data_IF_690379047816
#
_entry.id   IF_690379047816
#
_cell.length_a   1.000
_cell.length_b   1.000
_cell.length_c   1.000
_cell.angle_alpha   90.00
_cell.angle_beta   90.00
_cell.angle_gamma   90.00
#
_symmetry.space_group_name_H-M   'P 1'
#
loop_
_entity.id
_entity.type
_entity.pdbx_description
1 polymer ?
#
# COMPACT_ATOMS: atom_id res chain seq x y z
N UNK A 1 2.77 -17.37 17.07
CA UNK A 1 1.60 -16.54 16.56
C UNK A 1 0.51 -16.29 17.60
N UNK A 2 0.05 -17.18 18.73
CA UNK A 2 -1.39 -16.90 19.28
C UNK A 2 -1.34 -15.77 20.48
N UNK A 3 0.14 -15.78 21.16
CA UNK A 3 0.69 -14.33 22.41
C UNK A 3 0.80 -13.39 21.69
N UNK A 4 1.08 -13.06 20.32
CA UNK A 4 1.70 -11.77 19.59
C UNK A 4 0.11 -11.45 19.09
N UNK A 5 -0.77 -11.79 18.26
CA UNK A 5 -2.09 -11.65 17.98
C UNK A 5 -2.65 -10.70 19.68
N UNK A 6 -2.75 -11.91 20.24
CA UNK A 6 -3.55 -11.12 21.33
C UNK A 6 -2.94 -9.92 22.12
N UNK A 7 -2.02 -9.82 22.41
CA UNK A 7 -1.26 -8.59 22.45
C UNK A 7 -1.23 -7.16 22.24
N UNK A 8 -0.90 -7.85 20.80
CA UNK A 8 -0.64 -6.50 19.93
C UNK A 8 -1.64 -6.23 18.96
N UNK A 9 -2.54 -7.26 18.35
CA UNK A 9 -3.73 -7.58 17.29
C UNK A 9 -4.89 -8.15 18.13
N UNK A 10 -5.53 -7.59 18.83
CA UNK A 10 -6.47 -8.62 19.34
C UNK A 10 -8.04 -8.39 19.10
N UNK A 11 -8.12 -8.01 17.62
CA UNK A 11 -9.27 -7.63 16.95
C UNK A 11 -9.06 -8.76 15.77
N UNK A 12 -7.81 -9.14 15.73
CA UNK A 12 -7.64 -10.17 14.77
C UNK A 12 -8.14 -11.54 14.87
N UNK A 13 -9.00 -12.07 14.25
CA UNK A 13 -9.52 -13.81 14.30
C UNK A 13 -8.45 -14.37 13.24
N UNK A 14 -7.99 -15.79 13.65
CA UNK A 14 -7.17 -16.68 13.07
C UNK A 14 -8.36 -17.71 12.29
N UNK A 15 -8.18 -17.84 10.93
CA UNK A 15 -9.32 -18.88 10.39
C UNK A 15 -8.65 -19.85 9.93
N UNK A 16 -7.31 -19.96 9.87
CA UNK A 16 -6.47 -20.95 9.45
C UNK A 16 -5.15 -20.89 9.96
N UNK A 17 -3.77 -21.41 10.55
CA UNK A 17 -3.03 -21.56 10.64
C UNK A 17 -1.99 -22.56 10.55
N UNK A 18 -1.83 -23.54 9.43
CA UNK A 18 -1.44 -24.77 9.27
C UNK A 18 -0.20 -24.94 8.30
N UNK A 19 0.92 -25.83 8.41
CA UNK A 19 1.76 -25.55 7.55
C UNK A 19 2.66 -24.63 7.78
N UNK A 20 2.40 -24.01 6.22
CA UNK A 20 2.92 -22.56 5.52
C UNK A 20 2.19 -21.76 4.63
N UNK A 21 0.44 -22.41 5.35
CA UNK A 21 -0.59 -21.07 4.99
C UNK A 21 -1.05 -20.54 6.16
N UNK A 22 -1.05 -19.17 6.25
CA UNK A 22 -2.07 -18.34 6.76
C UNK A 22 -2.90 -17.80 6.27
N UNK A 23 -4.58 -18.05 7.20
CA UNK A 23 -5.41 -16.70 6.93
C UNK A 23 -5.68 -16.00 8.30
N UNK A 24 -5.70 -14.90 8.24
CA UNK A 24 -5.97 -14.10 8.79
C UNK A 24 -7.48 -12.97 8.93
N UNK A 25 -8.03 -12.74 9.71
CA UNK A 25 -9.04 -11.52 9.56
C UNK A 25 -9.23 -10.49 10.41
N UNK A 26 -8.88 -9.39 9.92
CA UNK A 26 -8.76 -8.49 10.95
C UNK A 26 -9.01 -6.72 10.63
N UNK A 27 -9.41 -5.74 11.41
CA UNK A 27 -9.34 -4.85 11.39
C UNK A 27 -8.15 -4.56 10.04
N UNK A 28 -8.32 -3.44 8.82
CA UNK A 28 -7.75 -3.44 7.25
C UNK A 28 -6.36 -2.18 7.91
N UNK A 29 -6.42 -1.42 8.67
CA UNK A 29 -4.92 -1.19 8.94
C UNK A 29 -4.09 -1.91 10.00
N UNK A 30 -4.88 -2.68 10.90
CA UNK A 30 -4.04 -3.60 11.81
C UNK A 30 -3.22 -4.72 11.21
N UNK A 31 -3.97 -5.60 10.14
CA UNK A 31 -3.81 -6.48 9.05
C UNK A 31 -2.63 -6.15 8.13
N UNK A 32 -2.12 -4.50 7.98
CA UNK A 32 -0.98 -4.26 6.98
C UNK A 32 -0.07 -4.04 8.29
N UNK A 33 0.09 -3.93 9.04
CA UNK A 33 1.19 -4.20 10.17
C UNK A 33 1.66 -5.37 10.31
N UNK A 34 0.44 -5.81 10.76
CA UNK A 34 0.81 -7.59 11.19
C UNK A 34 1.21 -8.08 10.19
N UNK A 35 1.08 -7.98 8.88
CA UNK A 35 1.62 -8.48 7.42
C UNK A 35 2.81 -8.35 7.46
N UNK A 36 3.62 -6.74 7.64
CA UNK A 36 4.88 -6.54 7.39
C UNK A 36 5.77 -7.54 8.67
N UNK A 37 4.79 -7.24 9.83
CA UNK A 37 5.88 -7.67 11.32
C UNK A 37 5.99 -9.36 10.51
N UNK A 38 5.08 -9.79 10.27
CA UNK A 38 5.00 -11.37 10.17
C UNK A 38 5.95 -11.85 9.24
N UNK A 39 6.24 -10.74 7.86
CA UNK A 39 7.26 -10.71 7.07
C UNK A 39 8.47 -10.89 7.60
N UNK A 40 8.66 -9.93 8.43
CA UNK A 40 10.23 -9.12 8.81
C UNK A 40 10.49 -10.57 10.06
N UNK A 41 9.56 -11.26 11.45
CA UNK A 41 9.49 -12.30 11.93
C UNK A 41 10.00 -13.26 11.41
N UNK A 42 9.45 -13.99 10.11
CA UNK A 42 9.55 -14.81 9.14
C UNK A 42 10.87 -14.96 8.65
N UNK A 43 11.65 -13.61 8.06
CA UNK A 43 13.14 -13.65 7.81
C UNK A 43 13.87 -13.74 8.51
N UNK A 44 13.84 -13.16 9.75
CA UNK A 44 14.75 -13.52 10.68
C UNK A 44 14.13 -14.93 11.57
N UNK A 45 13.74 -15.73 11.10
CA UNK A 45 13.16 -17.06 11.41
C UNK A 45 14.28 -18.02 10.88
N UNK A 46 14.36 -17.96 9.55
CA UNK A 46 15.30 -18.41 8.55
C UNK A 46 16.32 -17.86 8.25
N UNK A 47 16.98 -17.12 9.12
CA UNK A 47 17.84 -16.89 9.17
C UNK A 47 18.86 -15.74 8.20
N UNK A 48 17.14 -14.79 7.42
CA UNK A 48 17.45 -14.15 6.14
C UNK A 48 17.71 -14.93 5.09
N UNK A 49 17.67 -15.75 4.86
CA UNK A 49 17.96 -17.03 3.64
C UNK A 49 17.19 -16.40 2.47
N UNK A 50 17.83 -16.00 1.60
CA UNK A 50 17.17 -15.32 0.09
C UNK A 50 16.24 -16.69 -1.06
N UNK A 51 16.75 -17.39 -0.92
CA UNK A 51 15.46 -18.65 -1.00
C UNK A 51 14.33 -19.20 -0.47
N UNK A 52 13.97 -18.63 0.85
CA UNK A 52 13.06 -19.02 1.90
C UNK A 52 12.16 -17.67 1.68
N UNK A 53 11.23 -17.16 0.73
CA UNK A 53 10.91 -16.01 1.42
C UNK A 53 8.89 -16.25 1.46
N UNK A 54 8.38 -15.29 2.24
CA UNK A 54 7.25 -14.96 2.17
C UNK A 54 5.92 -13.99 1.00
N UNK A 55 5.02 -15.02 0.55
CA UNK A 55 4.42 -14.38 -0.39
C UNK A 55 2.85 -14.02 0.31
N UNK A 56 2.23 -12.86 0.32
CA UNK A 56 1.37 -12.51 0.98
C UNK A 56 0.32 -11.95 -0.02
N UNK A 57 -1.06 -11.56 0.53
CA UNK A 57 -1.91 -10.56 -0.03
C UNK A 57 -2.88 -10.06 1.14
N UNK A 58 -3.38 -8.83 0.68
CA UNK A 58 -3.71 -7.86 1.94
C UNK A 58 -5.53 -7.80 1.13
N UNK A 59 -6.41 -8.43 1.57
CA UNK A 59 -7.72 -7.86 0.78
C UNK A 59 -8.49 -7.21 1.91
N UNK A 60 -8.98 -6.11 0.98
CA UNK A 60 -9.74 -5.49 1.71
C UNK A 60 -11.20 -6.01 1.14
N UNK A 61 -12.55 -5.93 2.21
CA UNK A 61 -13.57 -6.45 1.91
C UNK A 61 -14.73 -5.57 2.50
N UNK A 62 -16.14 -5.68 2.30
CA UNK A 62 -16.88 -4.92 2.89
C UNK A 62 -17.36 -5.93 4.45
N UNK A 63 -18.41 -5.64 5.01
CA UNK A 63 -18.40 -6.44 6.65
C UNK A 63 -19.02 -7.60 6.38
N UNK A 64 -20.43 -7.09 5.12
CA UNK A 64 -20.75 -8.01 4.74
C UNK A 64 -20.33 -9.27 3.47
N UNK A 65 -19.50 -9.32 3.27
CA UNK A 65 -18.66 -9.87 2.65
C UNK A 65 -18.54 -11.83 2.83
N UNK A 66 -19.15 -12.67 2.45
CA UNK A 66 -18.59 -14.34 2.85
C UNK A 66 -17.93 -14.41 3.22
N UNK A 67 -17.09 -15.18 4.10
CA UNK A 67 -15.97 -15.61 4.28
C UNK A 67 -15.11 -16.62 3.37
N UNK A 68 -15.92 -17.76 2.89
CA UNK A 68 -15.76 -18.05 2.08
C UNK A 68 -15.39 -17.75 0.43
N UNK A 69 -16.11 -16.57 -0.03
CA UNK A 69 -15.97 -15.49 -0.86
C UNK A 69 -14.49 -14.90 -0.88
N UNK A 70 -14.21 -14.33 0.60
CA UNK A 70 -13.37 -13.66 1.11
C UNK A 70 -11.65 -14.55 0.76
N UNK A 71 -11.90 -15.48 1.23
CA UNK A 71 -10.80 -16.74 0.99
C UNK A 71 -10.45 -17.18 -0.20
N UNK A 72 -10.95 -17.51 -1.31
CA UNK A 72 -10.84 -17.82 -2.23
C UNK A 72 -10.50 -16.49 -2.88
N UNK A 73 -10.68 -15.42 -2.90
CA UNK A 73 -10.39 -13.72 -3.36
C UNK A 73 -8.76 -13.51 -2.72
N UNK A 74 -8.30 -13.77 -1.81
CA UNK A 74 -7.53 -14.07 -0.69
C UNK A 74 -6.29 -14.48 -1.46
N UNK A 75 -6.54 -15.59 -1.62
CA UNK A 75 -5.98 -17.14 -2.27
C UNK A 75 -5.38 -16.58 -3.99
N UNK A 76 -6.54 -15.96 -4.62
CA UNK A 76 -6.17 -15.52 -5.64
C UNK A 76 -5.21 -14.22 -6.13
N UNK A 77 -5.54 -13.57 -5.35
CA UNK A 77 -4.09 -12.28 -4.99
C UNK A 77 -2.69 -12.88 -4.70
N UNK A 78 -2.73 -13.47 -3.75
CA UNK A 78 -1.01 -14.49 -3.29
C UNK A 78 -1.00 -15.44 -4.42
N UNK A 79 -1.85 -15.64 -5.38
CA UNK A 79 -1.08 -16.55 -6.43
C UNK A 79 -0.44 -15.70 -7.07
N UNK A 80 -1.26 -14.39 -7.69
CA UNK A 80 -1.03 -13.47 -8.04
C UNK A 80 0.61 -12.63 -7.89
N UNK A 81 0.71 -12.38 -6.51
CA UNK A 81 2.13 -12.14 -5.84
C UNK A 81 3.08 -13.25 -6.19
N UNK A 82 2.91 -14.26 -6.08
CA UNK A 82 3.71 -15.49 -6.34
C UNK A 82 4.19 -15.87 -7.97
N UNK A 83 3.10 -15.93 -8.67
CA UNK A 83 3.32 -15.83 -10.08
C UNK A 83 4.22 -14.63 -11.06
N UNK A 84 4.06 -13.33 -9.66
CA UNK A 84 4.74 -11.90 -10.35
C UNK A 84 6.27 -12.32 -9.81
N UNK A 85 7.04 -13.31 -9.29
CA UNK A 85 8.47 -13.65 -8.34
C UNK A 85 8.53 -13.88 -7.29
N UNK A 86 7.34 -14.18 -6.52
CA UNK A 86 7.65 -14.63 -4.79
C UNK A 86 8.32 -13.48 -4.25
N UNK A 87 7.82 -13.49 -2.84
CA UNK A 87 8.72 -12.74 -2.49
C UNK A 87 8.27 -10.86 -2.35
N UNK A 88 6.86 -11.39 -2.36
CA UNK A 88 6.11 -9.94 -2.73
C UNK A 88 4.54 -10.50 -2.40
N UNK A 89 3.91 -8.69 -1.74
CA UNK A 89 2.96 -8.58 -1.04
C UNK A 89 1.97 -7.84 -2.18
N UNK A 90 1.02 -8.58 -2.13
CA UNK A 90 -0.35 -8.08 -3.31
C UNK A 90 -1.17 -6.99 -2.19
N UNK A 91 -1.43 -5.94 -2.48
CA UNK A 91 -2.43 -5.09 -1.62
C UNK A 91 -2.80 -4.12 -2.53
N UNK A 92 -4.00 -3.10 -1.93
CA UNK A 92 -4.87 -2.61 -3.08
C UNK A 92 -4.82 -2.54 -4.33
N UNK A 93 -4.53 -3.85 -5.23
CA UNK A 93 -4.76 -4.49 -6.45
C UNK A 93 -3.14 -4.05 -7.08
N UNK A 94 -2.42 -3.64 -6.41
CA UNK A 94 -0.69 -3.51 -6.59
C UNK A 94 -0.01 -4.72 -6.06
N UNK A 95 1.13 -5.06 -6.42
CA UNK A 95 2.03 -6.25 -6.58
C UNK A 95 3.38 -5.64 -6.86
N UNK A 96 3.64 -5.68 -5.03
CA UNK A 96 4.83 -4.87 -4.18
C UNK A 96 5.59 -5.70 -3.71
N UNK A 97 7.06 -5.36 -3.91
CA UNK A 97 8.08 -6.52 -3.36
C UNK A 97 8.35 -6.01 -2.10
N UNK A 98 8.74 -6.85 -0.86
CA UNK A 98 8.97 -6.61 0.51
C UNK A 98 9.80 -5.49 1.08
N UNK A 99 10.80 -5.24 0.36
CA UNK A 99 11.97 -4.34 0.39
C UNK A 99 11.26 -2.79 -0.26
N UNK A 100 10.57 -2.69 -0.67
CA UNK A 100 9.91 -1.32 -1.32
C UNK A 100 8.74 -0.99 -0.37
N UNK A 101 8.14 -2.21 0.12
CA UNK A 101 6.89 -1.78 0.88
C UNK A 101 6.93 -0.96 2.28
N UNK A 102 8.38 -0.35 2.89
CA UNK A 102 8.54 0.02 3.63
C UNK A 102 8.51 1.85 3.37
N UNK A 103 8.75 1.72 2.15
CA UNK A 103 9.12 3.20 2.02
C UNK A 103 7.29 3.85 1.64
N UNK A 104 6.66 2.88 0.82
CA UNK A 104 5.27 3.16 0.36
C UNK A 104 4.57 3.25 1.52
N UNK A 105 4.42 2.74 2.79
CA UNK A 105 3.93 2.99 4.03
C UNK A 105 4.34 4.15 4.66
N UNK A 106 5.66 4.92 4.61
CA UNK A 106 6.13 6.00 5.00
C UNK A 106 5.32 7.05 4.09
N UNK A 107 4.92 6.75 2.85
CA UNK A 107 4.77 7.88 1.83
C UNK A 107 3.23 8.41 2.07
N UNK A 108 2.70 6.65 2.81
CA UNK A 108 1.00 7.17 3.34
C UNK A 108 1.21 7.81 4.62
N UNK A 109 1.77 7.25 5.71
CA UNK A 109 1.87 8.24 7.00
C UNK A 109 2.03 10.14 6.58
N UNK A 110 3.40 10.40 6.01
CA UNK A 110 3.68 11.39 5.56
C UNK A 110 1.85 12.05 4.80
N UNK A 111 1.48 11.41 3.63
CA UNK A 111 0.57 12.00 3.57
C UNK A 111 -0.45 12.18 3.71
N UNK A 112 -0.76 11.22 5.01
CA UNK A 112 -1.93 11.25 6.37
C UNK A 112 -1.25 12.60 7.00
N UNK A 113 0.19 12.72 7.38
CA UNK A 113 0.46 14.20 8.01
C UNK A 113 -0.08 14.96 7.88
N UNK A 114 0.44 15.11 6.50
CA UNK A 114 0.14 16.03 5.39
C UNK A 114 -1.13 16.30 4.71
N UNK A 115 -2.46 15.65 5.19
CA UNK A 115 -3.12 16.33 5.06
C UNK A 115 -4.10 16.54 6.20
N UNK A 116 -3.92 16.35 7.33
CA UNK A 116 -4.17 16.49 9.22
C UNK A 116 -3.41 18.04 9.43
N UNK A 117 -2.52 18.49 9.08
CA UNK A 117 -1.93 20.05 9.39
C UNK A 117 -2.53 20.96 8.69
N UNK A 118 -2.60 21.79 10.06
CA UNK A 118 -3.83 23.24 9.97
C UNK A 118 -3.54 24.03 9.24
N UNK A 119 -2.40 24.06 8.61
CA UNK A 119 -1.34 24.98 7.78
C UNK A 119 -1.88 24.38 6.50
N UNK A 120 -2.35 23.26 5.97
CA UNK A 120 -3.04 23.14 4.41
C UNK A 120 -4.43 23.24 4.66
N UNK A 121 -4.72 23.11 3.26
CA UNK A 121 -6.16 23.74 3.26
C UNK A 121 -6.51 22.43 1.60
N UNK A 122 -5.79 21.12 2.58
CA UNK A 122 -5.94 19.96 1.62
C UNK A 122 -6.70 19.14 1.83
N UNK A 123 -7.69 18.12 1.05
CA UNK A 123 -8.80 17.54 1.48
C UNK A 123 -8.39 16.52 0.80
N UNK A 124 -9.62 15.17 1.12
CA UNK A 124 -9.44 14.24 0.17
C UNK A 124 -9.69 14.55 -1.29
N UNK A 125 -10.11 15.83 -2.26
CA UNK A 125 -10.13 16.02 -3.47
C UNK A 125 -8.80 15.83 -4.11
N UNK A 126 -7.50 16.52 -3.10
CA UNK A 126 -6.23 16.45 -3.22
C UNK A 126 -5.70 15.05 -3.78
N UNK A 127 -5.68 14.03 -2.78
CA UNK A 127 -5.53 12.63 -2.92
C UNK A 127 -6.16 12.11 -3.95
N UNK A 128 -7.49 12.42 -4.17
CA UNK A 128 -7.91 11.73 -5.23
C UNK A 128 -7.42 12.64 -6.97
N UNK A 129 -6.88 13.44 -6.77
CA UNK A 129 -6.06 14.01 -8.14
C UNK A 129 -4.36 13.31 -7.89
N UNK A 130 -3.72 13.61 -6.75
CA UNK A 130 -2.89 12.34 -6.96
C UNK A 130 -3.34 10.89 -7.52
N UNK A 131 -4.06 10.15 -7.21
CA UNK A 131 -4.29 9.10 -7.59
C UNK A 131 -4.81 8.95 -9.75
N UNK A 132 -5.23 10.04 -9.86
CA UNK A 132 -5.50 10.11 -11.10
C UNK A 132 -4.04 10.55 -11.80
N UNK A 133 -3.24 10.99 -11.39
CA UNK A 133 -2.21 11.14 -11.86
C UNK A 133 -0.72 10.43 -11.91
N UNK A 134 -0.68 9.90 -10.63
CA UNK A 134 -0.13 8.23 -10.43
C UNK A 134 -0.97 7.29 -11.51
N UNK A 135 -2.12 6.97 -11.76
CA UNK A 135 -2.46 6.24 -13.15
C UNK A 135 -2.06 6.67 -14.49
N UNK A 136 -1.93 7.89 -14.60
CA UNK A 136 -1.52 8.70 -15.55
C UNK A 136 0.44 8.37 -16.00
N UNK A 137 0.52 8.65 -15.03
CA UNK A 137 1.83 8.17 -15.25
C UNK A 137 2.70 6.83 -15.42
N UNK A 138 1.52 5.81 -14.72
CA UNK A 138 1.64 4.41 -14.93
C UNK A 138 1.55 4.04 -16.48
N UNK A 139 0.15 5.01 -16.97
CA UNK A 139 0.14 4.60 -18.41
C UNK A 139 1.22 4.88 -19.53
N UNK A 140 1.63 6.44 -18.71
CA UNK A 140 2.78 6.74 -19.36
C UNK A 140 4.07 6.07 -20.14
N UNK A 141 4.26 5.81 -18.63
CA UNK A 141 5.37 5.26 -18.14
C UNK A 141 5.66 3.74 -19.14
N UNK A 142 4.45 2.84 -19.15
CA UNK A 142 4.22 1.74 -19.85
C UNK A 142 4.57 1.63 -21.59
N UNK A 143 4.64 3.27 -22.19
CA UNK A 143 4.20 3.42 -23.91
C UNK A 143 2.79 3.42 -23.98
N UNK A 144 1.77 3.17 -23.02
CA UNK A 144 0.47 2.87 -23.60
C UNK A 144 -0.32 4.18 -23.85
N UNK A 145 -0.18 5.31 -23.50
CA UNK A 145 -0.39 6.51 -24.11
C UNK A 145 0.05 7.44 -23.39
N UNK A 146 0.95 8.20 -24.74
CA UNK A 146 1.87 9.50 -24.96
C UNK A 146 1.04 10.60 -24.08
N UNK A 147 -0.02 11.05 -24.44
CA UNK A 147 -0.99 11.84 -23.75
C UNK A 147 -0.90 11.83 -22.70
N UNK A 148 -0.88 11.33 -21.78
CA UNK A 148 -0.65 11.00 -20.03
C UNK A 148 0.40 11.38 -19.85
N UNK A 149 1.41 11.73 -20.29
CA UNK A 149 2.95 12.52 -20.26
C UNK A 149 2.60 13.69 -20.02
N UNK A 150 1.46 14.17 -19.76
CA UNK A 150 1.24 15.57 -19.45
C UNK A 150 0.86 15.59 -17.20
N UNK A 151 0.64 14.62 -16.70
CA UNK A 151 0.61 14.25 -15.44
C UNK A 151 2.09 15.06 -14.86
N UNK A 152 3.23 15.22 -15.68
CA UNK A 152 4.19 15.77 -14.67
C UNK A 152 3.97 17.23 -14.55
N UNK A 153 3.37 17.93 -15.61
CA UNK A 153 2.80 19.46 -15.73
C UNK A 153 1.68 19.90 -14.59
N UNK A 154 0.76 18.50 -14.91
CA UNK A 154 -0.42 18.44 -13.75
C UNK A 154 0.19 18.50 -12.16
N UNK A 155 1.21 17.69 -12.48
CA UNK A 155 1.45 17.31 -10.58
C UNK A 155 1.99 18.61 -10.34
N UNK A 156 3.03 19.26 -10.91
CA UNK A 156 3.63 20.56 -10.80
C UNK A 156 2.73 22.00 -10.24
N UNK A 157 1.16 22.05 -11.05
CA UNK A 157 0.91 22.84 -11.29
C UNK A 157 -0.54 22.32 -9.69
N UNK A 158 -0.36 20.94 -9.65
CA UNK A 158 -1.46 20.82 -8.08
C UNK A 158 -0.83 20.83 -7.04
N UNK A 159 0.42 20.83 -7.04
CA UNK A 159 1.67 21.31 -5.89
C UNK A 159 1.71 22.79 -5.63
N UNK A 160 1.92 23.74 -6.48
CA UNK A 160 2.00 25.12 -6.71
C UNK A 160 0.83 25.82 -6.41
N UNK A 161 -0.46 25.00 -6.43
CA UNK A 161 -1.71 25.72 -6.59
C UNK A 161 -2.38 25.20 -4.76
N UNK A 162 -1.96 24.16 -4.05
CA UNK A 162 -2.31 23.59 -2.93
C UNK A 162 -1.08 23.98 -1.94
N UNK A 163 0.21 23.89 -2.04
CA UNK A 163 1.45 23.79 -1.26
C UNK A 163 2.32 24.67 -1.31
N UNK A 164 1.83 25.87 -1.60
CA UNK A 164 3.05 26.95 -2.16
C UNK A 164 3.76 27.48 -1.07
N UNK A 165 2.99 27.64 -0.12
CA UNK A 165 3.47 27.93 1.77
C UNK A 165 4.69 26.65 2.26
N UNK A 166 4.49 25.58 1.77
CA UNK A 166 5.11 24.39 2.51
C UNK A 166 6.64 24.23 1.68
N UNK A 167 7.46 24.96 1.24
CA UNK A 167 8.57 25.10 0.68
C UNK A 167 9.43 24.46 0.98
N UNK A 168 10.18 23.11 0.82
CA UNK A 168 11.10 22.19 1.52
C UNK A 168 10.26 20.78 1.91
N UNK A 169 9.13 21.12 2.51
CA UNK A 169 8.31 19.66 3.72
C UNK A 169 7.73 19.32 2.52
N UNK A 170 7.36 19.31 1.39
CA UNK A 170 6.91 18.84 0.22
C UNK A 170 7.56 17.67 -0.51
N UNK A 171 8.72 17.67 -0.10
CA UNK A 171 10.20 16.88 -0.67
C UNK A 171 9.46 15.32 -0.75
N UNK A 172 9.14 14.76 -0.22
CA UNK A 172 8.63 13.39 -0.02
C UNK A 172 7.69 13.00 -1.14
N UNK A 173 6.85 13.86 -0.59
CA UNK A 173 5.49 14.12 -2.28
C UNK A 173 6.19 14.38 -3.23
N UNK A 174 7.35 15.02 -3.96
CA UNK A 174 7.91 15.21 -5.12
C UNK A 174 8.35 13.72 -5.53
N UNK A 175 9.52 13.27 -4.48
CA UNK A 175 9.66 11.80 -4.52
C UNK A 175 8.61 11.05 -5.10
N UNK A 176 7.92 10.72 -4.75
CA UNK A 176 6.51 9.81 -5.17
C UNK A 176 6.51 9.57 -6.09
N UNK A 177 6.91 11.05 -7.29
CA UNK A 177 6.68 11.33 -8.46
C UNK A 177 7.15 11.40 -9.15
N UNK A 178 8.89 10.81 -9.17
CA UNK A 178 9.78 10.94 -9.91
C UNK A 178 9.80 10.73 -11.41
N UNK A 179 9.89 11.12 -12.79
CA UNK A 179 9.28 10.67 -13.81
C UNK A 179 10.83 9.38 -14.05
N UNK A 180 10.40 8.35 -14.27
CA UNK A 180 11.10 7.21 -14.83
C UNK A 180 11.73 6.55 -13.37
N UNK A 181 10.63 6.57 -12.31
CA UNK A 181 11.03 5.76 -11.30
C UNK A 181 9.48 4.74 -11.30
N UNK A 182 9.58 3.65 -11.64
CA UNK A 182 8.22 2.65 -11.27
C UNK A 182 7.80 2.78 -9.79
N UNK A 183 6.99 2.99 -8.93
CA UNK A 183 6.50 2.72 -7.56
C UNK A 183 5.19 2.64 -7.39
N UNK A 184 4.78 2.05 -6.36
CA UNK A 184 3.32 1.37 -6.81
C UNK A 184 2.22 2.65 -5.68
N UNK A 185 2.51 3.78 -6.57
CA UNK A 185 1.70 5.30 -5.72
C UNK A 185 0.13 4.11 -5.11
N UNK A 186 0.16 3.49 -6.43
CA UNK A 186 -1.74 3.24 -5.52
C UNK A 186 -1.96 2.67 -4.09
N UNK A 187 -0.40 2.35 -3.55
CA UNK A 187 -0.72 2.00 -1.99
C UNK A 187 -0.54 3.05 -1.15
N UNK A 188 -0.03 4.02 -0.79
CA UNK A 188 -0.15 5.11 -0.20
C UNK A 188 -1.35 6.46 -0.50
N UNK A 189 -1.52 6.29 -2.15
CA UNK A 189 -2.96 6.60 -1.82
C UNK A 189 -4.12 6.21 -0.98
N UNK A 190 -4.39 4.95 -1.73
CA UNK A 190 -5.31 4.63 -1.38
C UNK A 190 -5.29 3.92 -0.04
N UNK A 191 -4.19 4.03 0.84
CA UNK A 191 -4.51 4.04 2.42
C UNK A 191 -4.79 4.83 3.13
N UNK A 192 -4.68 6.14 2.36
CA UNK A 192 -5.02 7.57 2.90
C UNK A 192 -6.42 7.79 2.13
N UNK A 193 -6.85 7.14 1.79
CA UNK A 193 -8.14 7.61 1.19
C UNK A 193 -8.94 6.51 1.93
N UNK A 194 -8.81 4.90 2.43
CA UNK A 194 -9.16 4.34 3.04
C UNK A 194 -9.40 5.16 4.56
N UNK A 195 -8.27 5.25 5.32
CA UNK A 195 -7.92 6.14 6.64
C UNK A 195 -9.31 7.06 6.68
N UNK A 196 -9.54 8.02 5.97
CA UNK A 196 -9.96 8.90 5.70
C UNK A 196 -11.32 9.60 5.39
N UNK A 197 -11.45 7.77 5.42
CA UNK A 197 -13.44 7.63 4.95
C UNK A 197 -14.54 7.69 6.04
N UNK A 198 -15.15 9.00 6.39
CA UNK A 198 -15.69 8.66 6.96
C UNK A 198 -17.38 7.94 6.92
#
# INVERSE_FOLDING_TARGET
MPKVLEKEFPDTYTVFAGGDDLLLIGPWENMIYLAEQICNDFRAYVGENPDITLSASLTLVKPRYPVNAVAHLANKYLETAKNAGRDRLCIFGEIVEWQAFPDLKNDALFLHKLLNQSETKIGMGFVHKLLTLAEMKKHFEKGENIKMGRWHAMFKYLLGRNLKHLDGQVTPLQQMFTPGESRALRVPLSWVLFKNRR
#
